data_IF_672545849393
#
_entry.id   IF_672545849393
#
_cell.length_a   1.000
_cell.length_b   1.000
_cell.length_c   1.000
_cell.angle_alpha   90.00
_cell.angle_beta   90.00
_cell.angle_gamma   90.00
#
_symmetry.space_group_name_H-M   'P 1'
#
loop_
_entity.id
_entity.type
_entity.pdbx_description
1 polymer ?
#
# COMPACT_ATOMS: atom_id res chain seq x y z
N UNK A 1 -13.23 2.96 0.04
CA UNK A 1 -12.92 1.76 -0.43
C UNK A 1 -11.94 1.67 -1.49
N UNK A 2 -10.78 0.97 -1.12
CA UNK A 2 -9.59 1.37 -2.01
C UNK A 2 -9.94 -0.18 -3.42
N UNK A 3 -9.11 0.13 -4.28
CA UNK A 3 -9.56 -0.90 -4.90
C UNK A 3 -8.64 -1.76 -5.04
N UNK A 4 -8.79 -3.25 -4.78
CA UNK A 4 -8.26 -4.18 -4.29
C UNK A 4 -7.33 -4.81 -6.04
N UNK A 5 -6.35 -4.84 -6.12
CA UNK A 5 -5.50 -4.92 -6.80
C UNK A 5 -4.48 -6.17 -6.62
N UNK A 6 -4.09 -7.05 -7.94
CA UNK A 6 -3.23 -7.52 -7.87
C UNK A 6 -1.64 -6.98 -7.66
N UNK A 7 -0.41 -7.34 -7.11
CA UNK A 7 0.64 -6.99 -7.29
C UNK A 7 1.36 -6.70 -8.88
N UNK A 8 1.53 -5.45 -9.40
CA UNK A 8 2.21 -5.27 -10.23
C UNK A 8 3.76 -5.62 -10.39
N UNK A 9 4.10 -6.00 -9.61
CA UNK A 9 5.88 -6.01 -9.42
C UNK A 9 6.45 -7.26 -10.61
N UNK A 10 7.35 -6.65 -10.84
CA UNK A 10 7.81 -7.02 -12.15
C UNK A 10 9.45 -7.70 -11.64
N UNK A 11 9.64 -7.72 -10.59
CA UNK A 11 10.83 -8.57 -10.00
C UNK A 11 10.41 -10.29 -9.22
N UNK A 12 9.24 -9.73 -8.75
CA UNK A 12 8.85 -11.65 -8.02
C UNK A 12 7.46 -11.89 -8.77
N UNK A 13 6.85 -10.98 -9.29
CA UNK A 13 5.29 -11.63 -9.97
C UNK A 13 4.42 -11.90 -9.32
N UNK A 14 4.29 -11.32 -7.68
CA UNK A 14 3.84 -11.96 -6.86
C UNK A 14 2.42 -12.08 -6.92
N UNK A 15 1.71 -11.31 -7.67
CA UNK A 15 0.96 -11.13 -7.56
C UNK A 15 -0.28 -11.28 -6.71
N UNK A 16 0.15 -10.85 -5.39
CA UNK A 16 -0.50 -10.73 -4.02
C UNK A 16 -1.76 -9.50 -4.31
N UNK A 17 -2.80 -10.48 -4.07
CA UNK A 17 -3.82 -9.12 -3.87
C UNK A 17 -4.42 -8.19 -2.77
N UNK A 18 -3.75 -7.23 -3.06
CA UNK A 18 -3.89 -5.65 -2.09
C UNK A 18 -4.80 -4.74 -2.28
N UNK A 19 -5.33 -4.21 -0.97
CA UNK A 19 -5.96 -2.99 -1.34
C UNK A 19 -5.05 -1.67 -1.42
N UNK A 20 -5.72 -0.99 -2.76
CA UNK A 20 -4.65 0.15 -3.05
C UNK A 20 -5.21 1.21 -2.16
N UNK A 21 -4.06 2.35 -1.33
CA UNK A 21 -4.50 3.35 -0.75
C UNK A 21 -4.69 4.31 -1.65
N UNK A 22 -5.88 5.49 -1.63
CA UNK A 22 -5.65 6.34 -1.97
C UNK A 22 -6.04 7.73 -1.23
N UNK A 23 -5.74 8.82 -1.65
CA UNK A 23 -5.39 10.01 -0.76
C UNK A 23 -6.54 10.29 0.73
N UNK A 24 -7.93 9.96 -0.18
CA UNK A 24 -8.66 10.90 0.64
C UNK A 24 -8.80 9.65 1.59
N UNK A 25 -8.82 8.21 1.66
CA UNK A 25 -8.97 7.05 2.37
C UNK A 25 -7.86 7.19 3.24
N UNK A 26 -6.70 7.64 3.31
CA UNK A 26 -5.71 8.17 3.97
C UNK A 26 -5.84 9.31 4.75
N UNK A 27 -6.71 10.32 4.09
CA UNK A 27 -6.90 11.15 4.78
C UNK A 27 -8.25 10.63 5.94
N UNK A 28 -9.25 10.24 6.01
CA UNK A 28 -9.79 9.34 6.81
C UNK A 28 -9.33 8.25 7.64
N UNK A 29 -8.56 7.53 7.46
CA UNK A 29 -7.79 6.58 8.00
C UNK A 29 -7.31 7.64 9.02
N UNK A 30 -6.26 8.70 8.73
CA UNK A 30 -5.79 9.83 9.83
C UNK A 30 -6.75 10.23 11.17
N UNK A 31 -8.21 10.97 10.04
CA UNK A 31 -8.71 11.48 11.26
C UNK A 31 -9.50 10.85 12.28
N UNK A 32 -9.82 9.61 12.10
CA UNK A 32 -10.34 8.66 12.67
C UNK A 32 -9.30 8.38 13.85
N UNK A 33 -8.28 8.13 14.08
CA UNK A 33 -7.39 8.04 14.92
C UNK A 33 -6.86 7.13 14.66
N UNK A 34 -6.64 6.18 13.47
CA UNK A 34 -6.86 4.81 13.28
C UNK A 34 -5.51 3.81 13.36
N UNK A 35 -4.47 5.12 12.83
CA UNK A 35 -3.13 4.83 12.53
C UNK A 35 -2.12 5.62 13.27
N UNK A 36 -0.87 5.14 13.91
CA UNK A 36 0.73 5.60 14.15
C UNK A 36 1.18 6.35 12.89
N UNK A 37 1.72 7.53 13.35
CA UNK A 37 2.84 8.35 12.71
C UNK A 37 3.72 7.14 11.85
N UNK A 38 3.99 6.19 11.94
CA UNK A 38 5.12 5.40 10.80
C UNK A 38 4.18 4.97 10.20
N UNK A 39 2.71 4.80 10.29
CA UNK A 39 2.08 3.79 9.63
C UNK A 39 1.63 4.66 8.52
N UNK A 40 1.22 6.35 8.98
CA UNK A 40 1.07 7.01 7.83
C UNK A 40 1.95 7.51 6.93
N UNK A 41 3.52 7.72 7.32
CA UNK A 41 4.13 8.11 6.72
C UNK A 41 4.49 7.25 5.76
N UNK A 42 4.70 5.79 6.20
CA UNK A 42 4.72 4.72 5.58
C UNK A 42 3.34 4.27 3.97
N UNK A 43 2.11 4.98 4.34
CA UNK A 43 1.06 4.97 3.45
C UNK A 43 1.03 5.74 2.37
N UNK A 44 1.84 7.39 3.13
CA UNK A 44 1.78 8.13 2.27
C UNK A 44 2.65 7.88 1.31
N UNK A 45 3.98 7.20 1.04
CA UNK A 45 4.69 6.81 -0.08
C UNK A 45 4.66 6.11 -0.57
N UNK A 46 3.28 5.17 -0.79
CA UNK A 46 2.28 4.15 -1.33
C UNK A 46 1.39 4.64 -1.77
N UNK A 47 0.77 5.56 -1.50
CA UNK A 47 0.10 6.44 -2.47
C UNK A 47 0.02 6.26 -4.14
N UNK A 48 -1.04 5.67 -4.86
CA UNK A 48 -0.75 5.14 -6.28
C UNK A 48 -0.01 4.56 -6.38
N UNK A 49 0.31 3.40 -5.51
CA UNK A 49 1.84 2.49 -5.62
C UNK A 49 0.63 1.14 -6.34
N UNK A 50 1.22 0.28 -7.29
CA UNK A 50 0.31 -0.74 -8.28
C UNK A 50 1.74 -1.82 -7.18
N UNK A 51 2.50 -2.12 -6.47
CA UNK A 51 2.96 -2.61 -5.61
C UNK A 51 2.76 -3.04 -3.95
N UNK A 52 2.89 -4.42 -3.80
CA UNK A 52 2.26 -4.63 -2.44
C UNK A 52 3.32 -4.14 -1.68
N UNK A 53 2.65 -4.57 -0.11
CA UNK A 53 3.50 -3.88 0.85
C UNK A 53 5.20 -4.67 0.82
N UNK A 54 5.04 -6.01 0.63
CA UNK A 54 6.68 -6.55 0.71
C UNK A 54 7.62 -5.88 -0.50
N UNK A 55 6.78 -5.82 -1.61
CA UNK A 55 7.63 -5.47 -3.12
C UNK A 55 7.63 -3.61 -3.02
N UNK A 56 7.00 -2.88 -2.34
CA UNK A 56 7.37 -1.88 -2.45
C UNK A 56 8.65 -1.35 -1.18
N UNK A 57 9.01 -2.08 -0.16
CA UNK A 57 10.17 -2.07 0.65
C UNK A 57 10.70 -2.89 0.26
N UNK A 58 11.19 -3.00 -1.21
CA UNK A 58 12.31 -3.82 -1.79
C UNK A 58 12.30 -5.47 -1.38
N UNK A 59 11.24 -6.53 -0.08
CA UNK A 59 11.60 -7.38 -0.17
C UNK A 59 10.79 -8.49 -1.45
N UNK A 60 11.44 -8.72 -2.05
CA UNK A 60 11.00 -9.56 -3.13
C UNK A 60 11.00 -11.00 -2.36
N UNK A 61 10.00 -11.62 -2.65
CA UNK A 61 10.02 -13.43 -2.45
C UNK A 61 10.44 -14.17 -3.76
N UNK A 62 11.76 -14.22 -4.15
CA UNK A 62 12.03 -14.80 -5.04
C UNK A 62 11.80 -16.42 -5.18
#
# INVERSE_FOLDING_TARGET
>A
MGSKINCQCLECSCHEKFETIETEELINLIQHGRLSQDQISFLKTRIGSKLCKQCFVGKHQK
#
